data_IF_688995050218
#
_entry.id   IF_688995050218
#
_cell.length_a   1.000
_cell.length_b   1.000
_cell.length_c   1.000
_cell.angle_alpha   90.00
_cell.angle_beta   90.00
_cell.angle_gamma   90.00
#
_symmetry.space_group_name_H-M   'P 1'
#
loop_
_entity.id
_entity.type
_entity.pdbx_description
1 polymer ?
#
# COMPACT_ATOMS: atom_id res chain seq x y z
N UNK A 1 -19.30 -20.37 -12.27
CA UNK A 1 -18.36 -19.63 -12.49
C UNK A 1 -19.17 -18.51 -11.51
N UNK A 2 -18.78 -18.05 -10.30
CA UNK A 2 -19.25 -16.84 -9.90
C UNK A 2 -18.81 -15.59 -10.58
N UNK A 3 -20.04 -14.98 -10.98
CA UNK A 3 -20.19 -13.46 -11.26
C UNK A 3 -18.89 -12.62 -10.68
N UNK A 4 -18.97 -12.73 -9.81
CA UNK A 4 -17.91 -11.82 -9.08
C UNK A 4 -16.47 -12.36 -9.57
N UNK A 5 -16.21 -13.65 -9.52
CA UNK A 5 -14.94 -13.98 -10.11
C UNK A 5 -14.03 -13.65 -11.34
N UNK A 6 -15.35 -13.79 -12.53
CA UNK A 6 -15.34 -12.83 -13.97
C UNK A 6 -15.13 -11.86 -14.08
N UNK A 7 -16.09 -11.12 -13.06
CA UNK A 7 -15.80 -9.18 -13.16
C UNK A 7 -14.42 -8.80 -12.19
N UNK A 8 -13.48 -9.83 -11.54
CA UNK A 8 -12.67 -9.30 -11.34
C UNK A 8 -11.35 -10.24 -12.35
N UNK A 9 -11.86 -10.80 -13.31
CA UNK A 9 -10.51 -11.33 -14.26
C UNK A 9 -10.60 -10.08 -15.30
N UNK A 10 -12.17 -9.32 -15.47
CA UNK A 10 -12.18 -8.56 -16.35
C UNK A 10 -11.18 -7.70 -15.85
N UNK A 11 -11.66 -6.88 -14.69
CA UNK A 11 -11.11 -6.01 -13.76
C UNK A 11 -9.28 -5.64 -14.03
N UNK A 12 -8.90 -7.34 -13.99
CA UNK A 12 -7.25 -7.26 -13.76
C UNK A 12 -6.78 -7.25 -14.97
N UNK A 13 -7.75 -7.56 -16.20
CA UNK A 13 -6.99 -7.33 -17.62
C UNK A 13 -6.63 -6.20 -18.03
N UNK A 14 -8.14 -5.12 -17.53
CA UNK A 14 -7.94 -4.09 -18.13
C UNK A 14 -7.22 -3.08 -16.65
N UNK A 15 -6.99 -3.39 -15.37
CA UNK A 15 -5.55 -2.89 -14.88
C UNK A 15 -4.67 -3.17 -15.58
N UNK A 16 -4.08 -4.31 -15.83
CA UNK A 16 -2.76 -5.07 -16.59
C UNK A 16 -2.32 -3.63 -17.66
N UNK A 17 -3.48 -4.06 -18.54
CA UNK A 17 -3.27 -3.71 -20.47
C UNK A 17 -2.65 -1.76 -19.87
N UNK A 18 -3.46 -1.42 -19.12
CA UNK A 18 -3.02 0.00 -18.92
C UNK A 18 -1.27 0.09 -19.00
N UNK A 19 -0.56 0.03 -17.76
CA UNK A 19 0.42 0.13 -17.57
C UNK A 19 1.45 -0.68 -18.66
N UNK A 20 0.78 -1.66 -19.54
CA UNK A 20 1.35 -2.41 -20.43
C UNK A 20 1.54 -1.44 -21.88
N UNK A 21 0.62 -0.89 -21.87
CA UNK A 21 0.34 0.00 -23.09
C UNK A 21 1.05 1.67 -23.13
N UNK A 22 1.45 1.60 -21.57
CA UNK A 22 2.56 2.97 -21.48
C UNK A 22 3.87 2.28 -21.56
N UNK A 23 4.47 0.94 -20.99
CA UNK A 23 5.38 0.94 -21.37
C UNK A 23 5.72 0.53 -22.91
N UNK A 24 4.89 -0.12 -23.50
CA UNK A 24 4.85 0.05 -25.31
C UNK A 24 4.91 1.56 -26.12
N UNK A 25 4.23 2.12 -25.67
CA UNK A 25 4.21 3.62 -26.01
C UNK A 25 5.49 4.25 -25.64
N UNK A 26 5.73 4.18 -24.78
CA UNK A 26 7.24 5.01 -23.97
C UNK A 26 8.17 4.73 -24.39
N UNK A 27 8.13 3.64 -25.12
CA UNK A 27 9.35 2.57 -25.95
C UNK A 27 9.59 2.84 -27.03
N UNK A 28 8.47 3.24 -27.98
CA UNK A 28 8.24 3.52 -29.04
C UNK A 28 8.72 5.19 -29.36
N UNK A 29 8.42 6.00 -28.09
CA UNK A 29 9.02 7.39 -28.16
C UNK A 29 10.12 7.61 -28.31
N UNK A 30 10.84 6.90 -27.25
CA UNK A 30 12.63 6.73 -26.76
C UNK A 30 12.92 6.63 -27.91
N UNK A 31 12.51 5.92 -29.25
CA UNK A 31 13.17 5.26 -30.11
C UNK A 31 12.94 6.37 -30.91
N UNK A 32 12.15 6.91 -31.08
CA UNK A 32 11.80 8.09 -32.26
C UNK A 32 12.60 9.65 -31.44
N UNK A 33 13.03 9.43 -30.17
CA UNK A 33 13.92 11.03 -29.71
C UNK A 33 14.76 10.66 -29.38
N UNK A 34 15.88 9.60 -29.72
CA UNK A 34 16.97 9.34 -29.55
C UNK A 34 18.13 10.28 -29.12
N UNK A 35 18.61 10.94 -30.27
CA UNK A 35 18.99 12.39 -30.07
C UNK A 35 18.74 13.16 -29.52
N UNK A 36 17.33 13.59 -28.29
CA UNK A 36 17.04 13.96 -26.92
C UNK A 36 17.24 13.89 -25.84
N UNK A 37 18.29 13.65 -25.23
CA UNK A 37 18.74 12.84 -24.17
C UNK A 37 17.74 13.00 -23.04
N UNK A 38 17.25 14.76 -22.89
CA UNK A 38 16.02 14.96 -21.63
C UNK A 38 14.71 14.09 -21.75
N UNK A 39 14.59 14.13 -23.46
CA UNK A 39 13.33 13.39 -23.62
C UNK A 39 13.50 12.01 -23.11
N UNK A 40 14.64 11.02 -23.96
CA UNK A 40 14.72 10.28 -23.60
C UNK A 40 14.78 9.51 -22.11
N UNK A 41 15.40 10.25 -21.51
CA UNK A 41 15.15 10.59 -19.67
C UNK A 41 14.17 10.60 -19.13
N UNK A 42 12.62 11.27 -19.58
CA UNK A 42 11.54 11.17 -19.25
C UNK A 42 10.89 10.13 -19.72
N UNK A 43 11.41 9.71 -20.60
CA UNK A 43 10.64 8.32 -20.97
C UNK A 43 11.05 7.07 -20.37
N UNK A 44 12.50 6.78 -20.14
CA UNK A 44 13.09 6.48 -19.12
C UNK A 44 11.88 6.26 -17.63
N UNK A 45 11.75 7.09 -17.13
CA UNK A 45 11.39 7.35 -15.69
C UNK A 45 10.01 6.76 -15.60
N UNK A 46 9.05 7.23 -17.06
CA UNK A 46 8.02 6.80 -16.88
C UNK A 46 7.64 5.03 -17.01
N UNK A 47 8.65 4.76 -18.17
CA UNK A 47 8.66 2.99 -18.23
C UNK A 47 9.53 2.14 -16.81
N UNK A 48 9.81 3.22 -16.17
CA UNK A 48 10.28 2.50 -14.66
C UNK A 48 8.89 2.32 -14.15
N UNK A 49 8.26 3.75 -13.23
CA UNK A 49 7.21 4.06 -12.78
C UNK A 49 6.30 3.02 -13.43
N UNK A 50 5.88 2.74 -14.69
CA UNK A 50 4.71 1.95 -15.15
C UNK A 50 5.47 0.38 -14.80
N UNK A 51 6.61 -0.35 -14.51
CA UNK A 51 7.10 -1.40 -14.77
C UNK A 51 6.83 -1.79 -13.00
N UNK A 52 7.25 -0.68 -12.35
CA UNK A 52 6.89 -0.98 -10.74
C UNK A 52 5.74 -1.08 -10.51
N UNK A 53 4.77 -0.04 -10.96
CA UNK A 53 3.56 0.00 -10.86
C UNK A 53 2.64 -1.94 -10.91
N UNK A 54 3.03 -2.18 -12.57
CA UNK A 54 2.59 -3.75 -12.76
C UNK A 54 3.49 -4.89 -11.84
N UNK A 55 4.72 -4.29 -11.46
CA UNK A 55 4.66 -5.39 -10.21
C UNK A 55 4.41 -5.40 -9.14
N UNK A 56 3.75 -4.28 -8.95
CA UNK A 56 2.95 -3.83 -7.44
C UNK A 56 1.42 -4.98 -7.35
N UNK A 57 1.16 -4.85 -9.04
CA UNK A 57 -0.69 -5.23 -9.29
C UNK A 57 -0.10 -6.76 -9.39
N UNK A 58 0.52 -6.99 -10.29
CA UNK A 58 1.28 -8.66 -9.84
C UNK A 58 1.10 -9.12 -8.76
N UNK A 59 1.82 -8.58 -7.71
CA UNK A 59 1.88 -9.28 -6.73
C UNK A 59 0.77 -8.98 -5.51
N UNK A 60 0.22 -8.19 -5.75
CA UNK A 60 -1.31 -7.95 -5.21
C UNK A 60 -2.44 -9.14 -5.56
N UNK A 61 -2.41 -9.51 -7.13
CA UNK A 61 -2.99 -10.48 -7.59
C UNK A 61 -2.89 -11.99 -6.99
N UNK A 62 -1.42 -12.22 -6.75
CA UNK A 62 -1.07 -13.50 -6.24
C UNK A 62 -1.36 -13.84 -5.03
N UNK A 63 -1.03 -12.36 -4.16
CA UNK A 63 -1.60 -12.46 -2.57
C UNK A 63 -2.90 -12.68 -2.73
N UNK A 64 -4.04 -12.01 -3.10
CA UNK A 64 -5.26 -12.19 -3.10
C UNK A 64 -5.92 -13.52 -3.33
N UNK A 65 -5.28 -14.49 -4.68
CA UNK A 65 -5.50 -15.53 -5.19
C UNK A 65 -5.17 -16.60 -3.62
N UNK A 66 -3.85 -16.41 -3.25
CA UNK A 66 -3.74 -17.06 -2.07
C UNK A 66 -4.30 -16.87 -0.92
N UNK A 67 -4.73 -16.10 -0.58
CA UNK A 67 -5.87 -15.41 0.41
C UNK A 67 -6.96 -16.09 0.24
N UNK A 68 -7.62 -16.08 -0.85
CA UNK A 68 -8.66 -16.73 -1.42
C UNK A 68 -8.73 -18.17 -1.24
N UNK A 69 -7.90 -19.09 -1.62
CA UNK A 69 -7.86 -20.02 -1.64
C UNK A 69 -7.14 -20.80 -0.28
N UNK A 70 -6.90 -20.19 0.72
CA UNK A 70 -6.47 -20.05 2.04
C UNK A 70 -5.25 -21.20 2.10
N UNK A 71 -4.52 -20.66 0.93
CA UNK A 71 -3.04 -21.21 0.94
C UNK A 71 -2.00 -20.10 1.78
N UNK A 72 -2.43 -18.97 2.11
CA UNK A 72 -1.31 -18.25 2.33
C UNK A 72 -0.78 -18.83 3.66
N UNK A 73 0.13 -18.84 4.29
CA UNK A 73 0.37 -19.26 5.69
C UNK A 73 1.51 -18.35 6.05
N UNK A 74 1.43 -17.53 7.33
CA UNK A 74 2.23 -16.74 7.86
C UNK A 74 3.20 -16.93 8.59
N UNK A 75 4.23 -16.64 8.18
CA UNK A 75 6.05 -17.05 8.90
C UNK A 75 6.02 -15.92 10.14
N UNK A 76 5.29 -16.91 11.28
CA UNK A 76 5.36 -15.72 12.30
C UNK A 76 6.87 -16.03 13.06
N UNK A 77 7.57 -15.13 13.72
CA UNK A 77 8.61 -14.91 14.17
C UNK A 77 8.77 -13.80 14.90
N UNK A 78 9.32 -14.05 16.01
CA UNK A 78 9.85 -13.21 17.09
C UNK A 78 10.70 -11.93 16.36
N UNK A 79 10.13 -10.58 16.25
CA UNK A 79 11.10 -9.22 15.82
C UNK A 79 10.78 -8.00 16.91
N UNK A 80 11.59 -7.61 17.38
CA UNK A 80 12.55 -6.18 17.77
C UNK A 80 11.56 -5.05 17.10
N UNK A 81 10.17 -4.43 18.02
CA UNK A 81 9.63 -3.19 17.21
C UNK A 81 10.65 -2.28 17.23
N UNK A 82 11.76 -1.92 17.68
CA UNK A 82 12.13 -0.64 17.76
C UNK A 82 12.92 -0.67 16.79
N UNK A 83 13.33 -1.85 16.54
CA UNK A 83 14.01 -1.90 14.98
C UNK A 83 13.14 -1.92 13.88
N UNK A 84 11.97 -2.50 13.47
CA UNK A 84 10.58 -2.47 13.10
C UNK A 84 10.37 -1.40 12.62
N UNK A 85 10.15 -0.45 13.65
CA UNK A 85 9.88 0.90 13.32
C UNK A 85 10.66 1.84 12.85
N UNK A 86 12.06 1.19 13.21
CA UNK A 86 13.03 2.64 12.65
C UNK A 86 13.06 2.23 11.04
N UNK A 87 12.85 0.74 10.70
CA UNK A 87 12.90 0.16 9.63
C UNK A 87 12.08 0.86 8.61
N UNK A 88 10.41 0.61 9.04
CA UNK A 88 9.45 1.31 8.22
C UNK A 88 9.33 3.32 8.40
N UNK A 89 9.83 3.82 9.33
CA UNK A 89 10.19 5.18 9.20
C UNK A 89 11.27 5.46 8.01
N UNK A 90 12.08 4.78 8.16
CA UNK A 90 13.62 4.86 6.79
C UNK A 90 12.73 4.74 5.69
N UNK A 91 11.77 3.80 5.67
CA UNK A 91 11.21 3.73 4.23
C UNK A 91 9.94 4.87 3.75
N UNK A 92 9.20 4.83 4.83
CA UNK A 92 8.34 6.22 4.57
C UNK A 92 8.66 7.69 4.69
N UNK A 93 9.50 8.17 5.44
CA UNK A 93 9.36 9.51 5.66
C UNK A 93 10.42 10.09 4.21
N UNK A 94 11.38 9.59 3.74
CA UNK A 94 11.60 9.88 2.59
C UNK A 94 10.51 10.85 1.55
N UNK A 95 9.72 9.58 1.32
CA UNK A 95 8.59 9.70 0.16
C UNK A 95 7.62 10.96 0.64
N UNK A 96 7.35 10.97 2.38
CA UNK A 96 6.21 12.05 2.81
C UNK A 96 7.63 13.33 2.68
N UNK A 97 8.44 13.26 2.90
CA UNK A 97 9.28 14.75 2.51
C UNK A 97 9.76 15.32 1.36
N UNK A 98 9.62 14.43 0.30
CA UNK A 98 9.40 14.47 -1.05
C UNK A 98 8.25 15.33 -1.48
N UNK A 99 7.25 15.08 -0.67
CA UNK A 99 5.61 15.79 -0.95
C UNK A 99 5.57 17.03 -0.12
N UNK A 100 6.65 17.33 0.70
CA UNK A 100 6.18 18.32 1.33
C UNK A 100 5.79 18.10 2.74
N UNK A 101 5.08 16.90 3.34
CA UNK A 101 4.59 16.15 4.64
C UNK A 101 5.50 16.20 5.87
N UNK A 102 5.21 16.35 6.78
CA UNK A 102 5.37 16.38 7.69
C UNK A 102 5.14 14.82 8.72
N UNK A 103 5.87 13.82 8.38
CA UNK A 103 5.89 12.76 9.20
C UNK A 103 6.03 12.57 10.15
N UNK A 104 5.71 12.17 11.00
CA UNK A 104 5.35 11.72 13.05
C UNK A 104 5.11 10.27 13.44
N UNK A 105 6.57 9.78 13.69
CA UNK A 105 5.95 8.29 14.57
C UNK A 105 6.45 9.00 16.08
N UNK A 106 4.92 8.21 16.31
CA UNK A 106 4.74 8.17 17.62
C UNK A 106 4.92 6.75 18.38
N UNK A 107 5.92 6.14 18.71
CA UNK A 107 5.84 4.86 19.72
C UNK A 107 5.69 4.89 20.73
N UNK A 108 4.90 4.70 21.41
CA UNK A 108 4.48 4.36 22.92
C UNK A 108 4.54 3.47 23.31
N UNK A 109 5.37 2.05 22.85
CA UNK A 109 5.94 0.35 23.58
C UNK A 109 7.36 0.96 24.39
N UNK A 110 6.90 -0.15 25.30
CA UNK A 110 8.30 0.24 26.19
C UNK A 110 9.14 -0.39 25.19
N UNK A 111 11.04 0.05 25.88
CA UNK A 111 12.06 -0.62 25.00
C UNK A 111 12.44 -2.06 25.24
N UNK A 112 13.08 -2.22 24.18
CA UNK A 112 12.81 -3.89 23.93
C UNK A 112 11.72 -4.96 24.02
N UNK A 113 10.26 -3.79 23.69
CA UNK A 113 9.17 -5.22 23.29
C UNK A 113 9.59 -5.60 22.09
N UNK A 114 9.46 -6.95 22.45
CA UNK A 114 9.12 -8.17 20.91
C UNK A 114 7.88 -8.49 20.67
N UNK A 115 8.03 -8.45 19.31
CA UNK A 115 6.38 -9.07 19.05
C UNK A 115 6.78 -9.99 17.86
N UNK A 116 5.85 -10.68 18.25
CA UNK A 116 5.76 -12.87 17.24
C UNK A 116 4.38 -12.11 16.75
N UNK A 117 4.78 -12.04 15.00
CA UNK A 117 4.50 -12.06 14.10
C UNK A 117 4.88 -12.18 12.75
N UNK A 118 3.94 -12.12 11.63
CA UNK A 118 5.01 -12.11 10.23
C UNK A 118 5.55 -10.63 10.01
N UNK A 119 6.23 -10.80 10.22
CA UNK A 119 7.12 -8.86 10.01
C UNK A 119 6.75 -8.64 8.47
N UNK A 120 7.32 -9.55 7.53
CA UNK A 120 6.63 -8.52 6.34
C UNK A 120 5.43 -8.79 5.85
N UNK A 121 4.08 -9.62 6.25
CA UNK A 121 2.79 -8.92 6.23
C UNK A 121 2.41 -7.83 6.98
N UNK A 122 2.82 -7.78 7.81
CA UNK A 122 2.63 -6.62 9.02
C UNK A 122 3.37 -5.32 8.51
N UNK A 123 4.28 -5.54 8.05
CA UNK A 123 5.44 -4.31 6.68
C UNK A 123 4.82 -3.79 5.83
N UNK A 124 4.19 -4.94 4.94
CA UNK A 124 2.88 -4.45 3.49
C UNK A 124 1.96 -3.89 4.09
N UNK A 125 1.05 -4.32 5.37
CA UNK A 125 -0.20 -3.55 5.66
C UNK A 125 -0.01 -1.98 5.92
N UNK A 126 1.39 -1.99 6.74
CA UNK A 126 1.63 -0.59 7.00
C UNK A 126 1.83 0.06 6.20
N UNK A 127 2.80 -0.25 4.99
CA UNK A 127 3.64 0.80 4.45
C UNK A 127 2.57 0.60 3.12
N UNK A 128 1.02 -0.20 2.49
CA UNK A 128 -0.32 0.56 2.16
C UNK A 128 -0.91 1.75 2.88
N UNK A 129 -1.33 1.32 4.20
CA UNK A 129 -1.82 2.38 4.94
C UNK A 129 -1.11 3.51 5.16
N UNK A 130 -0.06 4.36 5.13
CA UNK A 130 0.98 4.58 5.25
C UNK A 130 0.87 5.37 4.31
N UNK A 131 1.47 4.93 2.93
CA UNK A 131 1.56 5.04 1.85
C UNK A 131 -0.43 5.77 1.00
N UNK A 132 -0.69 5.24 1.16
CA UNK A 132 -2.06 5.73 1.27
C UNK A 132 -2.71 7.25 1.74
N UNK A 133 -1.91 7.40 3.52
CA UNK A 133 -1.72 8.51 3.94
C UNK A 133 -0.74 9.52 3.55
N UNK A 134 0.08 9.01 2.95
CA UNK A 134 0.53 10.12 1.58
C UNK A 134 0.79 10.62 0.99
N UNK A 135 -0.25 9.81 -0.04
CA UNK A 135 -0.72 9.70 -1.01
C UNK A 135 -1.86 10.94 -0.94
N UNK A 136 -2.77 10.43 -0.44
CA UNK A 136 -3.96 11.64 0.05
C UNK A 136 -4.13 12.59 0.88
N UNK A 137 -2.44 12.77 1.47
CA UNK A 137 -2.23 14.36 1.83
C UNK A 137 -1.55 15.10 1.28
N UNK A 138 -2.33 16.83 1.09
CA UNK A 138 -1.87 17.75 0.12
C UNK A 138 0.00 18.16 0.94
N UNK A 139 0.18 18.87 -0.02
CA UNK A 139 1.85 19.47 0.44
C UNK A 139 1.64 20.16 1.63
N UNK A 140 2.50 20.62 3.00
CA UNK A 140 2.45 20.98 3.82
C UNK A 140 1.25 20.26 5.10
N UNK A 141 0.39 19.14 4.90
CA UNK A 141 -0.45 18.18 5.84
C UNK A 141 0.49 17.09 6.62
N UNK A 142 0.31 16.69 7.41
CA UNK A 142 0.38 15.34 8.37
C UNK A 142 0.29 13.90 8.41
N UNK A 143 0.83 13.45 8.45
CA UNK A 143 1.03 12.05 8.82
C UNK A 143 1.43 11.40 9.54
N UNK A 144 0.71 11.01 10.86
CA UNK A 144 1.57 10.46 12.00
C UNK A 144 0.47 9.24 12.22
N UNK A 145 1.83 8.17 12.16
CA UNK A 145 2.38 7.19 12.49
C UNK A 145 2.42 6.67 14.15
N UNK A 146 1.21 6.05 15.32
CA UNK A 146 1.37 5.49 16.25
C UNK A 146 1.17 4.38 16.71
N UNK A 147 1.79 4.16 18.07
CA UNK A 147 2.12 2.47 18.02
C UNK A 147 1.87 2.44 19.70
N UNK A 148 0.86 1.93 20.06
CA UNK A 148 0.00 2.20 21.32
C UNK A 148 -0.47 0.71 21.63
N UNK A 149 0.52 0.67 23.35
CA UNK A 149 0.04 -0.76 23.41
C UNK A 149 -1.34 -0.51 24.27
N UNK A 150 -2.36 -1.61 24.59
CA UNK A 150 -3.41 -2.00 24.99
C UNK A 150 -3.65 -3.08 26.13
N UNK A 151 -3.80 -3.20 27.41
CA UNK A 151 -3.97 -4.22 28.15
C UNK A 151 -5.14 -4.80 27.58
N UNK A 152 -4.55 -6.71 26.91
CA UNK A 152 -5.83 -7.42 26.40
C UNK A 152 -6.40 -8.14 27.50
N UNK A 153 -7.64 -8.51 27.44
CA UNK A 153 -8.67 -8.91 28.27
C UNK A 153 -8.30 -10.55 29.02
N UNK A 154 -7.43 -10.67 28.00
CA UNK A 154 -6.46 -12.34 28.46
C UNK A 154 -5.08 -12.32 28.96
N UNK A 155 -4.97 -11.14 29.39
CA UNK A 155 -3.40 -10.94 30.45
C UNK A 155 -2.33 -11.00 28.81
N UNK A 156 -2.66 -10.84 27.86
CA UNK A 156 -1.47 -10.59 26.82
C UNK A 156 -1.73 -8.69 26.43
N UNK A 157 -0.26 -8.41 26.08
CA UNK A 157 -0.55 -7.22 25.03
C UNK A 157 -1.56 -6.88 23.65
N UNK A 158 -1.94 -5.88 23.94
CA UNK A 158 -2.50 -5.62 22.43
C UNK A 158 -1.79 -4.75 21.78
N UNK A 159 -1.39 -4.45 20.45
CA UNK A 159 -0.64 -3.08 20.27
C UNK A 159 -1.72 -2.83 19.08
N UNK A 160 -1.85 -1.31 19.27
CA UNK A 160 -2.67 -0.64 18.35
C UNK A 160 -1.79 0.15 17.62
N UNK A 161 -2.12 -0.21 16.24
CA UNK A 161 -1.01 0.77 15.13
C UNK A 161 -2.42 1.65 14.62
N UNK A 162 -2.13 2.91 14.63
CA UNK A 162 -3.03 4.05 14.49
C UNK A 162 -2.24 5.07 12.76
N UNK A 163 -2.71 5.04 12.02
CA UNK A 163 -2.17 6.39 11.31
C UNK A 163 -3.42 7.26 10.62
N UNK A 164 -2.89 8.76 11.40
CA UNK A 164 -3.58 9.17 11.35
C UNK A 164 -3.22 10.77 10.25
N UNK A 165 -3.67 11.10 9.16
CA UNK A 165 -3.55 12.17 8.16
C UNK A 165 -4.44 13.12 7.96
N UNK A 166 -3.87 14.05 7.30
CA UNK A 166 -4.70 16.02 7.03
C UNK A 166 -5.19 16.16 5.97
N UNK A 167 -5.36 15.14 5.38
CA UNK A 167 -5.93 14.93 3.67
C UNK A 167 -7.30 15.03 3.28
N UNK A 168 -7.53 14.54 2.41
CA UNK A 168 -8.81 15.03 1.71
C UNK A 168 -9.94 13.91 2.21
N UNK A 169 -9.72 13.13 3.41
CA UNK A 169 -10.12 12.60 3.98
C UNK A 169 -11.40 11.39 2.97
N UNK A 170 -12.37 10.42 3.66
CA UNK A 170 -13.28 9.39 2.88
C UNK A 170 -14.93 9.82 3.20
N UNK A 171 -15.00 9.84 2.18
CA UNK A 171 -16.80 10.25 2.16
C UNK A 171 -17.66 9.02 2.55
N UNK A 172 -18.20 9.14 3.65
CA UNK A 172 -19.41 8.42 4.49
C UNK A 172 -19.71 7.16 3.62
N UNK A 173 -20.01 7.18 2.43
CA UNK A 173 -20.93 6.63 1.65
C UNK A 173 -19.87 5.31 0.93
N UNK A 174 -18.52 6.22 1.36
CA UNK A 174 -17.69 5.35 0.84
C UNK A 174 -16.63 4.10 1.21
N UNK A 175 -16.66 4.50 2.92
CA UNK A 175 -16.60 3.54 3.87
C UNK A 175 -16.72 2.30 4.02
N UNK A 176 -17.43 1.70 3.74
CA UNK A 176 -18.41 0.47 4.06
C UNK A 176 -17.52 -0.32 2.69
N UNK A 177 -17.32 0.23 1.86
CA UNK A 177 -17.00 -0.09 0.27
C UNK A 177 -15.47 -0.27 0.34
N UNK A 178 -14.46 0.39 0.41
CA UNK A 178 -13.02 0.90 0.31
C UNK A 178 -12.20 -0.44 0.87
N UNK A 179 -12.77 -1.19 1.51
CA UNK A 179 -12.34 -2.64 2.02
C UNK A 179 -12.62 -3.65 1.04
N UNK A 180 -13.64 -3.14 -0.08
CA UNK A 180 -13.78 -4.45 -0.87
C UNK A 180 -12.68 -4.38 -1.97
N UNK A 181 -12.49 -5.40 -3.06
CA UNK A 181 -11.00 -5.86 -3.76
C UNK A 181 -12.11 -4.67 -5.16
N UNK A 182 -10.97 -3.99 -5.47
CA UNK A 182 -11.20 -2.81 -6.85
C UNK A 182 -12.40 -2.25 -6.49
N UNK A 183 -12.82 -1.65 -5.35
CA UNK A 183 -13.41 -0.75 -5.08
C UNK A 183 -12.57 1.11 -4.32
N UNK A 184 -12.91 1.94 -5.32
CA UNK A 184 -12.14 3.25 -4.94
C UNK A 184 -12.98 4.39 -4.68
N UNK A 185 -12.81 4.86 -3.84
CA UNK A 185 -13.74 5.69 -3.03
C UNK A 185 -14.51 6.67 -4.04
N UNK A 186 -13.71 7.39 -5.19
CA UNK A 186 -14.20 7.76 -6.46
C UNK A 186 -13.82 7.69 -7.90
N UNK A 187 -14.67 7.46 -8.51
CA UNK A 187 -14.42 6.98 -10.00
C UNK A 187 -12.82 8.16 -10.58
N UNK A 188 -13.07 8.92 -10.37
CA UNK A 188 -12.01 10.25 -10.97
C UNK A 188 -10.98 10.23 -10.22
N UNK A 189 -10.62 9.74 -9.05
CA UNK A 189 -9.26 9.46 -8.39
C UNK A 189 -8.22 8.38 -9.30
N UNK A 190 -9.11 7.72 -9.56
CA UNK A 190 -7.94 6.36 -10.31
C UNK A 190 -6.46 7.18 -10.92
N UNK A 191 -7.57 8.48 -11.61
CA UNK A 191 -6.51 9.05 -13.08
C UNK A 191 -5.60 9.52 -12.31
N UNK A 192 -6.04 10.88 -11.14
CA UNK A 192 -5.31 11.80 -10.46
C UNK A 192 -3.65 10.67 -9.62
N UNK A 193 -4.44 9.86 -9.13
CA UNK A 193 -3.53 9.33 -8.16
C UNK A 193 -3.12 7.50 -8.34
N UNK A 194 -3.89 7.08 -9.03
CA UNK A 194 -3.69 5.78 -9.28
C UNK A 194 -3.69 4.82 -8.17
N UNK A 195 -3.34 3.44 -8.77
CA UNK A 195 -3.97 2.33 -7.45
C UNK A 195 -4.63 1.10 -7.86
N UNK A 196 -4.55 0.11 -7.14
CA UNK A 196 -4.92 -1.29 -7.86
C UNK A 196 -6.33 -1.16 -7.55
N UNK A 197 -6.96 -0.85 -6.17
CA UNK A 197 -8.05 -1.12 -5.09
C UNK A 197 -7.84 -2.24 -4.56
N UNK A 198 -6.54 -3.16 -4.43
CA UNK A 198 -6.69 -4.23 -3.68
C UNK A 198 -6.07 -4.15 -2.34
N UNK A 199 -5.01 -2.66 -2.58
CA UNK A 199 -3.98 -2.70 -0.96
C UNK A 199 -4.85 -3.32 0.13
N UNK A 200 -6.00 -1.77 0.02
CA UNK A 200 -7.24 -2.16 1.41
C UNK A 200 -7.52 -3.50 1.84
N UNK A 201 -7.92 -4.05 0.69
CA UNK A 201 -8.89 -5.45 0.99
C UNK A 201 -7.60 -6.63 1.53
N UNK A 202 -6.27 -6.53 0.77
CA UNK A 202 -5.20 -7.40 1.07
C UNK A 202 -4.76 -6.93 2.56
N UNK A 203 -4.80 -5.86 2.87
CA UNK A 203 -4.52 -5.70 4.38
C UNK A 203 -5.63 -5.87 5.08
N UNK A 204 -6.87 -5.83 4.91
CA UNK A 204 -7.96 -6.45 5.78
C UNK A 204 -7.51 -7.58 6.17
N UNK A 205 -7.63 -8.74 4.99
CA UNK A 205 -6.89 -10.20 5.26
C UNK A 205 -6.09 -10.32 5.64
N UNK A 206 -5.20 -9.34 5.69
CA UNK A 206 -3.77 -10.17 6.48
C UNK A 206 -3.96 -9.86 7.82
N UNK A 207 -4.42 -8.72 8.24
CA UNK A 207 -4.38 -8.33 9.91
C UNK A 207 -5.24 -8.99 10.68
N UNK A 208 -6.76 -9.90 9.72
CA UNK A 208 -7.68 -11.30 10.29
C UNK A 208 -7.18 -11.82 10.29
N UNK A 209 -5.98 -12.58 9.20
CA UNK A 209 -5.05 -14.12 9.59
C UNK A 209 -3.91 -13.89 10.97
N UNK A 210 -3.84 -12.37 10.80
CA UNK A 210 -3.02 -12.09 12.06
C UNK A 210 -3.70 -12.24 13.52
N UNK A 211 -4.83 -12.26 13.44
CA UNK A 211 -5.05 -11.81 14.78
C UNK A 211 -6.08 -10.70 15.54
N UNK A 212 -5.80 -9.64 14.22
CA UNK A 212 -6.38 -7.99 14.75
C UNK A 212 -7.88 -7.90 14.49
#
# INVERSE_FOLDING_TARGET
>A
VSQAKTDFLSRMSHEIRTPLNAIVGMTAIARNVVDHRDRVLECLDKLETSNQYLISLINDILDMSRIESGKMELNVQSMDMEDFVRSLEGMMRPQAEQKGLRFIVENRCCQGLALVTDRLRLEQVLINIIGNAVKFTGEGGDVIFSITPEEGSSGGQRLTFSVKDTGIGIASEAMDSIFNAFEQAEKNTSVKYGGTGLGLAISSRLVQMMGG
#
